data_IF_007857258964
#
_entry.id   IF_007857258964
#
_cell.length_a   1.000
_cell.length_b   1.000
_cell.length_c   1.000
_cell.angle_alpha   90.00
_cell.angle_beta   90.00
_cell.angle_gamma   90.00
#
_symmetry.space_group_name_H-M   'P 1'
#
loop_
_entity.id
_entity.type
_entity.pdbx_description
1 polymer ?
#
# COMPACT_ATOMS: atom_id res chain seq x y z
N UNK A 1 9.62 -8.63 -2.93
CA UNK A 1 8.42 -8.60 -2.21
C UNK A 1 7.17 -9.38 -2.91
N UNK A 2 6.81 -10.59 -2.95
CA UNK A 2 6.05 -11.33 -3.21
C UNK A 2 4.54 -10.88 -2.78
N UNK A 3 3.61 -11.23 -4.00
CA UNK A 3 1.67 -10.60 -3.59
C UNK A 3 1.23 -11.35 -2.17
N UNK A 4 1.51 -12.40 -2.41
CA UNK A 4 1.20 -13.33 -1.22
C UNK A 4 1.58 -13.20 0.32
N UNK A 5 2.81 -12.35 0.55
CA UNK A 5 3.41 -11.84 1.60
C UNK A 5 2.15 -10.38 2.01
N UNK A 6 1.39 -9.77 1.37
CA UNK A 6 1.06 -8.72 1.19
C UNK A 6 -0.65 -8.62 2.11
N UNK A 7 -0.96 -8.59 3.01
CA UNK A 7 -2.15 -9.15 4.22
C UNK A 7 -2.81 -7.63 4.30
N UNK A 8 -3.60 -7.29 2.79
CA UNK A 8 -4.46 -6.22 2.59
C UNK A 8 -5.47 -6.50 3.74
N UNK A 9 -5.58 -5.58 4.68
CA UNK A 9 -7.38 -5.44 5.27
C UNK A 9 -8.56 -5.50 4.34
N UNK A 10 -8.31 -4.80 3.63
CA UNK A 10 -9.29 -4.38 2.46
C UNK A 10 -9.12 -3.38 1.28
N UNK A 11 -9.70 -3.19 0.47
CA UNK A 11 -8.95 -2.40 -0.64
C UNK A 11 -8.94 -0.72 -0.17
N UNK A 12 -7.76 -0.46 -0.77
CA UNK A 12 -7.20 0.96 -0.57
C UNK A 12 -7.90 1.76 -1.77
N UNK A 13 -9.24 2.55 -0.99
CA UNK A 13 -10.07 3.77 -1.89
C UNK A 13 -9.79 4.96 -2.08
N UNK A 14 -9.70 4.82 -0.20
CA UNK A 14 -9.66 6.76 -0.29
C UNK A 14 -8.35 7.45 -0.06
N UNK A 15 -7.72 8.74 -0.27
CA UNK A 15 -6.99 9.31 -0.04
C UNK A 15 -6.34 9.48 1.57
N UNK A 16 -5.54 8.81 1.71
CA UNK A 16 -4.87 8.97 3.00
C UNK A 16 -3.79 7.94 2.89
N UNK A 17 -2.85 7.48 4.35
CA UNK A 17 -2.01 6.96 4.86
C UNK A 17 -2.62 5.69 5.35
N UNK A 18 -2.34 4.43 4.52
CA UNK A 18 -2.78 3.17 5.14
C UNK A 18 -1.48 2.49 5.37
N UNK A 19 -1.84 1.79 6.71
CA UNK A 19 -0.55 0.57 6.78
C UNK A 19 -1.29 -0.46 6.67
N UNK A 20 -0.33 -1.27 5.72
CA UNK A 20 -0.27 -2.62 5.13
C UNK A 20 0.47 -3.42 6.14
N UNK A 21 -0.06 -4.48 6.37
CA UNK A 21 0.60 -5.93 7.14
C UNK A 21 1.45 -6.80 6.40
N UNK A 22 2.68 -7.03 5.76
CA UNK A 22 3.50 -7.68 5.63
C UNK A 22 3.49 -9.02 6.08
N UNK A 23 3.73 -10.37 5.76
CA UNK A 23 3.79 -11.34 6.14
C UNK A 23 4.59 -12.51 5.55
N UNK A 24 5.99 -12.26 5.95
CA UNK A 24 6.68 -13.04 5.30
C UNK A 24 7.06 -14.45 5.51
N UNK A 25 7.12 -14.52 7.29
CA UNK A 25 7.22 -16.13 7.66
C UNK A 25 6.40 -15.99 8.85
N UNK A 26 6.36 -17.22 9.41
CA UNK A 26 5.68 -17.36 10.91
C UNK A 26 6.14 -16.58 12.35
N UNK A 27 7.42 -16.21 12.32
CA UNK A 27 7.67 -14.87 12.77
C UNK A 27 8.47 -13.86 12.08
N UNK A 28 8.06 -13.54 10.98
CA UNK A 28 8.38 -12.61 10.89
C UNK A 28 7.46 -11.45 9.76
N UNK A 29 6.79 -10.81 10.98
CA UNK A 29 6.13 -9.31 10.30
C UNK A 29 6.31 -8.53 9.86
N UNK A 30 5.75 -7.61 9.21
CA UNK A 30 6.16 -5.66 9.21
C UNK A 30 5.30 -5.05 8.86
N UNK A 31 5.03 -3.63 9.03
CA UNK A 31 3.90 -3.06 8.59
C UNK A 31 4.74 -1.81 7.77
N UNK A 32 3.96 -1.77 6.61
CA UNK A 32 4.51 -0.48 5.42
C UNK A 32 3.11 0.45 5.49
N UNK A 33 4.15 1.85 5.78
CA UNK A 33 2.80 2.84 5.69
C UNK A 33 3.17 3.31 4.21
N UNK A 34 1.96 2.94 3.51
CA UNK A 34 1.61 3.71 1.90
C UNK A 34 0.84 4.73 1.99
N UNK A 35 0.83 5.83 1.34
CA UNK A 35 0.13 7.04 1.05
C UNK A 35 -0.03 7.08 -0.11
N UNK A 36 -1.58 7.05 -0.17
CA UNK A 36 -2.32 6.72 -1.78
C UNK A 36 -2.42 8.62 -1.46
N UNK A 37 -1.74 9.17 -2.68
CA UNK A 37 -1.86 10.33 -3.00
C UNK A 37 -3.29 10.79 -4.56
N UNK A 38 -3.83 11.41 -4.55
CA UNK A 38 -4.71 11.20 -5.73
C UNK A 38 -3.74 11.16 -7.12
N UNK A 39 -3.87 10.41 -8.15
CA UNK A 39 -2.93 10.59 -9.02
C UNK A 39 -3.26 11.87 -9.74
N UNK A 40 -2.20 12.49 -9.80
CA UNK A 40 -1.80 13.80 -10.28
C UNK A 40 -2.41 13.53 -11.59
N UNK A 41 -3.26 14.89 -11.78
CA UNK A 41 -3.75 15.28 -13.69
C UNK A 41 -2.54 14.55 -14.18
N UNK A 42 -2.86 14.15 -15.16
CA UNK A 42 -1.41 13.77 -16.20
C UNK A 42 -0.79 14.76 -16.28
N UNK A 43 0.53 15.30 -16.00
CA UNK A 43 1.47 16.30 -16.37
C UNK A 43 0.77 16.12 -18.00
N UNK A 44 0.09 17.29 -18.58
CA UNK A 44 -0.07 18.12 -19.36
C UNK A 44 0.67 18.65 -19.71
N UNK A 45 2.10 18.12 -20.64
CA UNK A 45 3.25 19.01 -20.89
C UNK A 45 2.03 20.52 -21.27
N UNK A 46 2.22 21.29 -20.99
CA UNK A 46 2.51 22.78 -21.99
C UNK A 46 3.62 23.01 -21.87
#
# INVERSE_FOLDING_TARGET
>A
VEPDNVRLEGPLKELGMYTVKLHFAPEVETEVKVWVVPAAAPAAKA
#
